data_IF_633084985338
#
_entry.id   IF_633084985338
#
_cell.length_a   1.000
_cell.length_b   1.000
_cell.length_c   1.000
_cell.angle_alpha   90.00
_cell.angle_beta   90.00
_cell.angle_gamma   90.00
#
_symmetry.space_group_name_H-M   'P 1'
#
loop_
_entity.id
_entity.type
_entity.pdbx_description
1 polymer ?
#
# COMPACT_ATOMS: atom_id res chain seq x y z
N UNK A 1 22.18 -12.51 -24.63
CA UNK A 1 21.33 -14.23 -24.98
C UNK A 1 20.38 -14.58 -23.54
N UNK A 2 18.89 -14.62 -24.82
CA UNK A 2 17.99 -15.05 -23.64
C UNK A 2 17.69 -16.35 -23.98
N UNK A 3 17.07 -17.39 -23.35
CA UNK A 3 16.56 -18.28 -23.05
C UNK A 3 15.04 -18.52 -22.98
N UNK A 4 13.95 -18.89 -24.08
CA UNK A 4 12.74 -18.68 -23.80
C UNK A 4 12.16 -20.76 -23.48
N UNK A 5 10.90 -20.46 -22.39
CA UNK A 5 11.08 -21.43 -21.96
C UNK A 5 9.39 -21.66 -22.14
N UNK A 6 9.72 -22.28 -23.39
CA UNK A 6 7.64 -22.79 -23.41
C UNK A 6 7.57 -24.42 -23.74
N UNK A 7 7.99 -25.06 -23.46
CA UNK A 7 7.60 -26.40 -23.51
C UNK A 7 7.84 -27.61 -21.59
N UNK A 8 7.24 -27.82 -21.63
CA UNK A 8 7.37 -29.19 -20.18
C UNK A 8 8.40 -29.13 -19.94
N UNK A 9 9.21 -29.77 -20.88
CA UNK A 9 10.74 -30.59 -20.80
C UNK A 9 11.70 -29.14 -20.86
N UNK A 10 11.65 -28.04 -21.11
CA UNK A 10 12.43 -27.08 -20.94
C UNK A 10 12.46 -26.70 -19.55
N UNK A 11 10.83 -26.26 -18.96
CA UNK A 11 10.40 -26.31 -18.00
C UNK A 11 11.78 -27.26 -16.75
N UNK A 12 11.15 -28.46 -16.90
CA UNK A 12 11.57 -29.86 -15.83
C UNK A 12 13.34 -29.46 -16.27
N UNK A 13 13.97 -29.19 -17.17
CA UNK A 13 15.31 -28.78 -17.39
C UNK A 13 15.67 -27.63 -16.96
N UNK A 14 14.78 -26.42 -16.71
CA UNK A 14 15.20 -25.34 -15.91
C UNK A 14 14.54 -25.38 -14.02
N UNK A 15 13.94 -26.49 -13.83
CA UNK A 15 13.96 -26.69 -12.35
C UNK A 15 14.70 -27.66 -12.08
N UNK A 16 15.23 -28.48 -12.49
CA UNK A 16 16.37 -29.82 -12.38
C UNK A 16 17.57 -28.88 -11.82
N UNK A 17 18.16 -27.36 -12.51
CA UNK A 17 18.93 -27.22 -12.30
C UNK A 17 19.04 -26.54 -10.80
N UNK A 18 17.97 -26.17 -10.14
CA UNK A 18 18.04 -25.51 -8.82
C UNK A 18 18.47 -24.59 -7.74
N UNK A 19 17.91 -23.88 -8.76
CA UNK A 19 18.23 -22.71 -8.62
C UNK A 19 17.79 -22.47 -7.01
N UNK A 20 18.25 -21.58 -6.14
CA UNK A 20 18.02 -21.00 -4.23
C UNK A 20 17.31 -19.54 -4.47
N UNK A 21 18.43 -18.52 -5.64
CA UNK A 21 17.49 -17.13 -5.46
C UNK A 21 17.71 -16.65 -6.77
N UNK A 22 16.26 -15.92 -6.86
CA UNK A 22 15.94 -15.75 -8.57
C UNK A 22 15.22 -14.10 -7.94
N UNK A 23 15.29 -13.06 -9.04
CA UNK A 23 14.66 -11.64 -9.65
C UNK A 23 13.31 -12.13 -10.48
N UNK A 24 12.49 -11.90 -10.15
CA UNK A 24 11.18 -12.27 -11.12
C UNK A 24 10.44 -11.11 -11.60
N UNK A 25 10.56 -10.75 -12.97
CA UNK A 25 9.39 -9.86 -13.12
C UNK A 25 8.59 -10.14 -13.78
N UNK A 26 7.06 -10.12 -13.91
CA UNK A 26 6.19 -10.23 -14.41
C UNK A 26 5.57 -9.16 -15.63
N UNK A 27 5.24 -9.70 -16.63
CA UNK A 27 4.33 -8.74 -17.39
C UNK A 27 3.53 -9.13 -17.83
N UNK A 28 2.04 -8.18 -17.49
CA UNK A 28 0.90 -8.55 -17.02
C UNK A 28 0.42 -7.90 -18.68
N UNK A 29 -0.67 -8.41 -18.97
CA UNK A 29 -1.45 -8.45 -20.62
C UNK A 29 -1.08 -6.98 -20.43
N UNK A 30 -1.98 -6.08 -19.66
CA UNK A 30 -1.65 -4.25 -19.66
C UNK A 30 -1.07 -3.58 -18.16
N UNK A 31 0.10 -2.98 -18.29
CA UNK A 31 0.40 -2.21 -16.92
C UNK A 31 -0.74 -1.51 -16.52
N UNK A 32 -2.02 -0.50 -17.16
CA UNK A 32 -2.68 0.19 -16.46
C UNK A 32 -4.16 -0.61 -16.34
N UNK A 33 -4.04 -1.66 -16.26
CA UNK A 33 -5.30 -2.60 -15.72
C UNK A 33 -5.32 -3.29 -14.70
N UNK A 34 -5.46 -2.80 -13.08
CA UNK A 34 -5.80 -2.81 -11.98
C UNK A 34 -5.18 -5.24 -11.86
N UNK A 35 -4.01 -5.46 -11.25
CA UNK A 35 -3.82 -6.73 -11.08
C UNK A 35 -5.00 -7.93 -10.54
N UNK A 36 -6.59 -7.05 -10.72
CA UNK A 36 -7.75 -8.46 -9.86
C UNK A 36 -8.13 -8.14 -11.18
N UNK A 37 -7.83 -7.80 -12.15
CA UNK A 37 -8.49 -7.73 -13.54
C UNK A 37 -7.36 -8.26 -14.78
N UNK A 38 -6.47 -8.15 -14.38
CA UNK A 38 -5.18 -8.63 -15.25
C UNK A 38 -4.73 -10.11 -15.29
N UNK A 39 -4.29 -10.38 -16.23
CA UNK A 39 -3.34 -11.71 -16.41
C UNK A 39 -1.87 -11.61 -16.61
N UNK A 40 -1.40 -12.79 -16.38
CA UNK A 40 0.43 -12.41 -16.91
C UNK A 40 0.79 -13.18 -18.17
N UNK A 41 1.22 -12.25 -19.43
CA UNK A 41 1.87 -12.74 -20.69
C UNK A 41 3.23 -13.27 -20.00
N UNK A 42 3.89 -13.09 -19.81
CA UNK A 42 5.01 -13.94 -19.10
C UNK A 42 5.35 -13.56 -18.08
N UNK A 43 6.48 -14.62 -17.67
CA UNK A 43 7.37 -14.19 -16.41
C UNK A 43 8.68 -14.13 -17.04
N UNK A 44 9.72 -12.99 -16.62
CA UNK A 44 11.15 -12.95 -16.55
C UNK A 44 11.74 -13.29 -15.62
N UNK A 45 12.74 -15.01 -15.91
CA UNK A 45 13.08 -14.93 -14.30
C UNK A 45 14.68 -14.55 -14.42
N UNK A 46 15.65 -14.11 -13.32
CA UNK A 46 16.96 -13.81 -13.86
C UNK A 46 17.38 -14.52 -12.16
N UNK A 47 18.15 -16.04 -12.26
CA UNK A 47 18.75 -16.28 -11.42
C UNK A 47 20.22 -15.29 -10.82
N UNK A 48 19.98 -15.51 -9.71
CA UNK A 48 20.86 -14.11 -8.60
C UNK A 48 22.75 -14.66 -8.88
N UNK A 49 22.30 -16.21 -9.42
CA UNK A 49 24.36 -16.95 -9.57
C UNK A 49 24.80 -16.65 -11.03
N UNK A 50 24.41 -16.51 -11.69
CA UNK A 50 24.20 -16.35 -13.08
C UNK A 50 23.80 -15.14 -13.70
N UNK A 51 24.34 -14.65 -15.22
CA UNK A 51 24.12 -13.88 -16.29
C UNK A 51 23.01 -13.85 -17.13
N UNK A 52 22.82 -15.13 -16.75
CA UNK A 52 21.16 -15.80 -17.78
C UNK A 52 20.31 -15.44 -17.89
N UNK A 53 19.47 -14.50 -18.43
CA UNK A 53 17.85 -14.05 -18.17
C UNK A 53 16.79 -15.56 -18.97
N UNK A 54 15.97 -15.79 -18.60
CA UNK A 54 14.76 -16.60 -18.90
C UNK A 54 13.51 -15.75 -18.97
N UNK A 55 12.87 -16.09 -19.84
CA UNK A 55 11.38 -16.11 -20.05
C UNK A 55 10.62 -17.27 -20.08
N UNK A 56 9.65 -17.03 -19.31
CA UNK A 56 8.28 -18.26 -19.49
C UNK A 56 7.17 -17.86 -19.80
N UNK A 57 6.31 -18.71 -20.79
CA UNK A 57 5.22 -17.81 -21.63
C UNK A 57 4.06 -18.60 -20.87
N UNK A 58 3.31 -17.38 -20.60
CA UNK A 58 1.71 -17.86 -20.33
C UNK A 58 0.78 -17.63 -21.35
N UNK A 59 1.11 -16.56 -22.07
CA UNK A 59 0.02 -16.07 -22.74
C UNK A 59 0.54 -15.08 -23.98
N UNK A 60 1.19 -15.45 -24.93
CA UNK A 60 2.01 -14.51 -25.76
C UNK A 60 2.06 -15.36 -27.00
N UNK A 61 2.13 -13.81 -28.03
CA UNK A 61 1.79 -14.18 -29.87
C UNK A 61 3.18 -15.02 -29.98
N UNK A 62 4.17 -14.53 -29.51
CA UNK A 62 5.97 -15.24 -30.04
C UNK A 62 6.29 -16.84 -29.69
N UNK A 63 5.53 -16.98 -28.49
CA UNK A 63 6.18 -18.27 -27.85
C UNK A 63 4.47 -19.07 -27.62
N UNK A 64 5.27 -20.49 -27.17
CA UNK A 64 3.58 -21.30 -26.83
C UNK A 64 3.59 -21.09 -25.21
N UNK A 65 2.38 -21.48 -24.96
CA UNK A 65 2.07 -21.67 -23.78
C UNK A 65 1.98 -22.64 -22.94
N UNK A 66 2.77 -22.37 -21.62
CA UNK A 66 2.90 -23.09 -20.63
C UNK A 66 1.42 -23.15 -19.82
N UNK A 67 1.55 -24.14 -19.06
CA UNK A 67 0.45 -23.81 -18.04
C UNK A 67 0.76 -23.20 -16.68
N UNK A 68 -0.22 -23.12 -16.19
CA UNK A 68 0.05 -22.39 -14.84
C UNK A 68 0.67 -23.15 -13.13
N UNK A 69 0.22 -24.63 -13.04
CA UNK A 69 0.25 -25.02 -12.45
C UNK A 69 1.81 -25.90 -12.19
N UNK A 70 2.53 -26.09 -13.39
CA UNK A 70 4.10 -26.42 -13.01
C UNK A 70 4.78 -25.50 -12.94
N UNK A 71 4.37 -23.92 -13.61
CA UNK A 71 5.29 -22.92 -13.19
C UNK A 71 5.00 -22.31 -11.60
N UNK A 72 3.26 -22.51 -11.31
CA UNK A 72 3.70 -22.22 -9.91
C UNK A 72 4.24 -23.71 -8.56
N UNK A 73 4.28 -24.65 -8.95
CA UNK A 73 5.66 -25.92 -8.66
C UNK A 73 7.18 -25.21 -8.34
N UNK A 74 7.45 -24.66 -9.40
CA UNK A 74 8.67 -24.21 -9.40
C UNK A 74 8.86 -22.85 -9.13
N UNK A 75 7.90 -22.01 -9.25
CA UNK A 75 8.03 -20.79 -8.04
C UNK A 75 7.97 -20.77 -6.42
N UNK A 76 7.50 -22.23 -6.90
CA UNK A 76 7.27 -22.55 -4.65
C UNK A 76 8.86 -23.05 -4.50
N UNK A 77 9.44 -23.69 -5.41
CA UNK A 77 10.61 -24.42 -5.17
C UNK A 77 11.66 -23.39 -4.53
N UNK A 78 12.27 -22.06 -5.17
CA UNK A 78 12.84 -21.54 -4.95
C UNK A 78 12.97 -21.17 -3.44
N UNK A 79 14.08 -20.98 -2.60
CA UNK A 79 13.99 -19.93 -1.55
C UNK A 79 14.24 -18.88 -1.10
N UNK A 80 14.24 -17.71 -2.02
CA UNK A 80 13.59 -16.65 -2.14
C UNK A 80 13.57 -16.02 -3.77
N UNK A 81 12.49 -15.20 -3.49
CA UNK A 81 12.06 -14.88 -4.84
C UNK A 81 11.93 -13.37 -4.70
N UNK A 82 13.11 -12.38 -5.10
CA UNK A 82 12.62 -11.36 -5.41
C UNK A 82 11.65 -10.37 -6.48
N UNK A 83 11.09 -9.58 -6.50
CA UNK A 83 9.98 -9.03 -7.04
C UNK A 83 9.77 -7.65 -6.82
N UNK A 84 9.40 -6.76 -7.66
CA UNK A 84 9.06 -5.26 -7.18
C UNK A 84 7.78 -4.59 -6.88
N UNK A 85 6.96 -5.40 -7.24
CA UNK A 85 5.66 -5.11 -6.50
C UNK A 85 5.09 -6.76 -5.89
N UNK A 86 5.12 -6.92 -4.76
CA UNK A 86 4.72 -8.18 -4.58
C UNK A 86 3.03 -8.18 -4.33
N UNK A 87 2.75 -7.35 -4.24
CA UNK A 87 1.08 -6.96 -3.79
C UNK A 87 0.49 -7.11 -5.10
N UNK A 88 1.07 -7.14 -6.40
CA UNK A 88 0.45 -7.58 -7.55
C UNK A 88 0.81 -8.85 -8.29
N UNK A 89 1.63 -9.26 -7.56
CA UNK A 89 2.59 -10.69 -7.82
C UNK A 89 1.65 -11.75 -7.24
N UNK A 90 1.01 -11.32 -6.06
CA UNK A 90 0.28 -12.22 -5.52
C UNK A 90 -1.29 -12.26 -5.94
N UNK A 91 -2.07 -11.66 -6.70
CA UNK A 91 -3.17 -12.21 -7.54
C UNK A 91 -2.97 -13.02 -8.64
N UNK A 92 -2.08 -13.63 -9.04
CA UNK A 92 -1.42 -14.57 -10.00
C UNK A 92 -0.70 -15.73 -8.89
N UNK A 93 0.31 -15.09 -8.43
CA UNK A 93 0.81 -16.66 -7.67
C UNK A 93 1.15 -16.29 -6.28
N UNK A 94 0.53 -16.56 -5.30
CA UNK A 94 0.21 -16.56 -3.87
C UNK A 94 0.92 -17.24 -2.85
N UNK A 95 2.54 -17.20 -3.60
CA UNK A 95 3.76 -17.61 -2.90
C UNK A 95 4.45 -17.32 -1.19
N UNK A 96 4.69 -18.00 -0.54
CA UNK A 96 5.16 -17.11 0.70
C UNK A 96 6.37 -16.66 0.60
N UNK A 97 7.36 -17.49 -0.49
CA UNK A 97 8.72 -16.74 -0.66
C UNK A 97 9.34 -15.51 -1.47
N UNK A 98 8.30 -15.10 -1.48
CA UNK A 98 8.24 -13.45 -1.83
C UNK A 98 8.91 -12.61 -1.27
N UNK A 99 9.84 -11.65 -1.51
CA UNK A 99 10.47 -10.39 -0.88
C UNK A 99 10.30 -9.35 -2.24
N UNK A 100 9.88 -8.45 -1.83
CA UNK A 100 9.39 -7.09 -2.20
C UNK A 100 10.70 -6.15 -1.73
N UNK A 101 11.02 -6.06 -3.47
CA UNK A 101 12.51 -5.05 -3.24
C UNK A 101 11.94 -3.80 -3.47
N UNK A 102 10.92 -2.89 -3.94
CA UNK A 102 10.35 -2.00 -4.03
C UNK A 102 10.58 -0.93 -2.41
N UNK A 103 10.50 -1.79 -1.30
CA UNK A 103 10.66 -1.18 -0.50
C UNK A 103 11.59 -0.57 -0.36
N UNK A 104 13.20 -0.91 -0.72
CA UNK A 104 14.40 -0.93 -0.63
C UNK A 104 15.23 0.14 -1.53
N UNK A 105 14.28 0.23 -2.93
CA UNK A 105 14.65 1.06 -4.41
C UNK A 105 14.42 2.64 -3.55
N UNK A 106 15.55 3.16 -3.76
CA UNK A 106 15.02 4.86 -3.67
C UNK A 106 13.49 5.98 -4.52
N UNK A 107 14.05 4.88 -5.99
CA UNK A 107 12.43 5.38 -6.90
C UNK A 107 12.26 4.28 -7.62
N UNK A 108 10.57 4.34 -7.19
CA UNK A 108 10.05 3.48 -8.02
C UNK A 108 10.06 3.96 -9.84
N UNK A 109 11.25 3.52 -10.29
CA UNK A 109 11.48 3.51 -11.73
C UNK A 109 10.63 2.64 -12.63
N UNK A 110 9.75 3.09 -13.30
CA UNK A 110 9.34 1.85 -14.16
C UNK A 110 10.25 2.19 -15.59
N UNK A 111 11.53 2.00 -16.29
CA UNK A 111 12.09 2.30 -17.35
C UNK A 111 11.02 1.82 -18.85
N UNK A 112 10.38 2.76 -19.19
CA UNK A 112 9.90 2.52 -20.68
C UNK A 112 11.61 2.57 -21.62
N UNK A 113 10.65 2.16 -22.55
CA UNK A 113 11.80 1.89 -24.11
C UNK A 113 11.22 2.23 -24.81
N UNK A 114 11.59 3.15 -26.01
CA UNK A 114 10.72 3.90 -26.97
C UNK A 114 9.90 2.59 -27.56
N UNK A 115 10.43 1.51 -27.73
CA UNK A 115 9.34 0.50 -28.54
C UNK A 115 8.02 0.68 -27.71
N UNK A 116 8.53 0.07 -26.51
CA UNK A 116 7.18 0.11 -25.46
C UNK A 116 6.36 1.15 -25.52
N UNK A 117 7.01 2.31 -25.46
CA UNK A 117 5.91 3.88 -25.49
C UNK A 117 5.30 3.53 -26.90
N UNK A 118 6.08 3.35 -28.46
CA UNK A 118 4.75 3.24 -29.20
C UNK A 118 4.56 1.98 -29.40
N UNK A 119 4.24 1.13 -28.80
CA UNK A 119 3.12 0.59 -28.69
C UNK A 119 2.14 0.43 -28.02
N UNK A 120 2.59 1.06 -26.57
CA UNK A 120 1.07 1.82 -26.00
C UNK A 120 0.68 2.73 -26.46
N UNK A 121 1.36 4.00 -27.24
CA UNK A 121 0.62 4.95 -27.75
C UNK A 121 -0.33 4.24 -29.21
N UNK A 122 0.35 3.21 -30.03
CA UNK A 122 -0.60 2.38 -30.93
C UNK A 122 -2.07 1.81 -30.72
N UNK A 123 -1.07 1.37 -29.23
CA UNK A 123 -2.44 -0.09 -29.08
C UNK A 123 -2.87 0.14 -26.96
N UNK A 124 -2.54 1.09 -26.80
CA UNK A 124 -2.72 1.08 -25.18
C UNK A 124 -4.18 1.12 -24.60
N UNK A 125 -4.91 1.43 -24.93
CA UNK A 125 -6.35 0.69 -24.37
C UNK A 125 -6.56 -0.63 -24.83
N UNK A 126 -5.95 -1.38 -25.36
CA UNK A 126 -6.60 -2.58 -25.80
C UNK A 126 -5.60 -3.61 -24.17
N UNK A 127 -6.52 -4.69 -23.56
CA UNK A 127 -6.74 -5.10 -22.33
C UNK A 127 -5.50 -6.12 -22.36
N UNK A 128 -4.60 -6.70 -23.84
CA UNK A 128 -4.19 -7.37 -24.02
C UNK A 128 -2.43 -7.04 -24.83
N UNK A 129 -2.04 -5.67 -24.73
CA UNK A 129 -1.26 -4.93 -25.93
C UNK A 129 0.45 -5.77 -25.15
N UNK A 130 0.15 -6.34 -24.02
CA UNK A 130 1.94 -6.79 -23.52
C UNK A 130 2.30 -8.43 -24.29
N UNK A 131 0.89 -8.93 -24.69
CA UNK A 131 0.89 -9.97 -25.58
C UNK A 131 1.04 -10.00 -27.15
N UNK A 132 1.74 -8.59 -27.11
CA UNK A 132 2.28 -8.73 -28.91
C UNK A 132 2.95 -7.66 -28.92
N UNK A 133 3.90 -7.28 -27.98
CA UNK A 133 4.97 -6.56 -28.16
C UNK A 133 6.23 -7.19 -27.93
N UNK A 134 7.22 -7.87 -29.20
CA UNK A 134 7.97 -8.34 -29.26
C UNK A 134 8.87 -8.85 -27.87
N UNK A 135 9.09 -10.46 -27.67
CA UNK A 135 9.46 -11.05 -26.48
C UNK A 135 11.05 -10.32 -26.29
N UNK A 136 11.95 -10.21 -27.50
CA UNK A 136 13.06 -9.28 -26.94
C UNK A 136 12.88 -7.84 -26.46
N UNK A 137 11.90 -6.87 -26.86
CA UNK A 137 11.96 -6.10 -25.90
C UNK A 137 11.43 -6.25 -24.65
N UNK A 138 10.41 -7.07 -24.83
CA UNK A 138 10.59 -7.40 -23.13
C UNK A 138 11.45 -7.85 -22.50
N UNK A 139 12.35 -8.66 -22.69
CA UNK A 139 13.26 -9.16 -22.26
C UNK A 139 14.70 -8.23 -21.81
N UNK A 140 14.67 -6.78 -23.13
CA UNK A 140 15.83 -5.77 -23.05
C UNK A 140 14.94 -4.76 -21.57
N UNK A 141 13.72 -4.83 -21.77
CA UNK A 141 13.40 -4.05 -20.43
C UNK A 141 13.29 -4.43 -19.06
N UNK A 142 13.27 -6.20 -19.00
CA UNK A 142 13.24 -6.38 -17.56
C UNK A 142 15.17 -6.57 -17.39
N UNK A 143 15.67 -7.20 -18.22
CA UNK A 143 17.26 -6.49 -18.01
C UNK A 143 17.67 -5.29 -18.23
N UNK A 144 17.26 -4.12 -18.10
CA UNK A 144 17.21 -2.67 -18.05
C UNK A 144 16.12 -2.18 -16.31
N UNK A 145 15.34 -3.08 -15.81
CA UNK A 145 15.04 -3.08 -14.56
C UNK A 145 15.89 -3.92 -13.39
N UNK A 146 16.48 -5.34 -13.95
CA UNK A 146 17.33 -6.04 -12.99
C UNK A 146 18.78 -4.92 -12.44
N UNK A 147 19.21 -4.66 -13.78
CA UNK A 147 20.45 -3.47 -14.02
C UNK A 147 20.39 -2.66 -12.56
N UNK A 148 18.78 -1.76 -12.41
CA UNK A 148 18.84 -0.96 -11.53
C UNK A 148 18.79 -1.51 -10.29
N UNK A 149 18.34 -2.52 -10.34
CA UNK A 149 17.65 -3.09 -8.86
C UNK A 149 18.57 -4.40 -7.89
N UNK A 150 19.41 -4.25 -8.67
CA UNK A 150 20.35 -5.88 -8.44
C UNK A 150 21.42 -5.08 -7.07
N UNK A 151 21.32 -4.35 -6.66
CA UNK A 151 22.11 -3.84 -5.62
C UNK A 151 20.92 -3.87 -4.27
N UNK A 152 19.71 -4.33 -4.23
CA UNK A 152 18.74 -3.97 -3.28
C UNK A 152 18.11 -5.13 -3.73
N UNK A 153 18.48 -6.47 -3.28
CA UNK A 153 18.65 -7.36 -3.26
C UNK A 153 18.49 -7.64 -1.41
N UNK A 154 18.01 -6.87 -0.85
CA UNK A 154 17.85 -7.04 0.70
C UNK A 154 16.61 -7.72 1.44
N UNK A 155 17.04 -8.37 2.51
CA UNK A 155 15.51 -9.15 3.46
C UNK A 155 15.19 -8.14 4.62
N UNK A 156 16.01 -7.14 5.13
CA UNK A 156 16.01 -6.30 6.32
C UNK A 156 14.00 -6.16 6.33
N UNK A 157 13.52 -6.17 7.33
CA UNK A 157 12.47 -5.99 7.64
C UNK A 157 11.34 -6.32 6.77
N UNK A 158 12.03 -7.57 5.52
CA UNK A 158 10.78 -8.44 4.75
C UNK A 158 9.52 -8.75 5.85
N UNK A 159 9.77 -9.44 6.67
CA UNK A 159 8.53 -9.82 7.65
C UNK A 159 7.41 -8.81 7.93
N UNK A 160 7.93 -7.31 7.95
CA UNK A 160 6.72 -6.56 8.30
C UNK A 160 6.78 -5.92 6.52
N UNK A 161 7.38 -6.09 5.93
CA UNK A 161 7.15 -5.68 4.30
C UNK A 161 5.70 -6.73 3.34
N UNK A 162 5.94 -7.86 3.82
CA UNK A 162 5.28 -8.98 3.49
C UNK A 162 4.09 -8.92 4.55
N UNK A 163 3.93 -8.30 5.60
CA UNK A 163 2.50 -7.69 6.16
C UNK A 163 2.42 -6.77 5.45
N UNK A 164 2.35 -5.90 5.02
CA UNK A 164 1.81 -4.28 4.89
C UNK A 164 1.43 -4.76 3.47
N UNK A 165 2.38 -5.55 2.78
CA UNK A 165 1.82 -5.96 0.97
C UNK A 165 0.52 -6.65 0.94
N UNK A 166 0.36 -7.53 2.30
CA UNK A 166 -0.56 -8.78 2.08
C UNK A 166 -1.62 -8.05 2.95
N UNK A 167 -1.54 -6.79 3.50
CA UNK A 167 -3.14 -5.77 4.53
C UNK A 167 -4.02 -5.24 2.85
N UNK A 168 -2.73 -4.67 2.23
CA UNK A 168 -3.23 -3.73 0.97
C UNK A 168 -3.99 -4.74 0.07
N UNK A 169 -3.12 -5.93 -0.12
CA UNK A 169 -3.88 -6.65 -0.89
C UNK A 169 -5.26 -7.03 -0.75
N UNK A 170 -5.60 -7.91 0.72
CA UNK A 170 -6.77 -8.32 1.11
C UNK A 170 -7.73 -6.87 1.16
N UNK A 171 -7.45 -5.82 1.21
CA UNK A 171 -8.24 -4.61 1.29
C UNK A 171 -8.73 -4.69 -0.60
N UNK A 172 -7.50 -3.99 -1.49
CA UNK A 172 -7.44 -4.04 -2.55
C UNK A 172 -8.45 -5.24 -3.42
N UNK A 173 -8.43 -6.40 -3.02
CA UNK A 173 -9.10 -7.17 -3.49
C UNK A 173 -10.48 -7.61 -3.39
N UNK A 174 -11.05 -6.75 -2.86
CA UNK A 174 -12.54 -6.82 -2.07
C UNK A 174 -13.45 -6.09 -3.40
N UNK A 175 -12.34 -4.96 -3.58
CA UNK A 175 -13.27 -3.98 -4.48
C UNK A 175 -13.90 -3.35 -3.42
N UNK A 176 -15.00 -2.37 -3.84
CA UNK A 176 -16.46 -1.80 -3.75
C UNK A 176 -17.40 -1.66 -4.87
N UNK A 177 -18.48 -1.80 -3.85
CA UNK A 177 -19.78 -1.87 -5.09
C UNK A 177 -20.00 -0.73 -5.23
N UNK A 178 -20.49 -0.34 -6.86
CA UNK A 178 -21.17 1.02 -7.20
C UNK A 178 -22.06 1.26 -7.45
N UNK A 179 -22.71 2.20 -7.19
CA UNK A 179 -24.00 3.00 -8.06
C UNK A 179 -23.76 3.50 -9.18
N UNK A 180 -24.06 2.98 -10.41
CA UNK A 180 -23.63 3.51 -11.42
C UNK A 180 -24.00 4.78 -11.93
N UNK A 181 -25.24 4.97 -11.63
CA UNK A 181 -26.23 6.11 -12.07
C UNK A 181 -25.53 7.18 -11.18
N UNK A 182 -25.32 6.97 -9.89
CA UNK A 182 -24.08 7.79 -9.48
C UNK A 182 -22.77 8.48 -9.65
N UNK A 183 -21.98 7.36 -9.81
CA UNK A 183 -21.21 7.69 -10.22
C UNK A 183 -20.60 7.81 -11.60
N UNK A 184 -21.38 8.14 -12.59
CA UNK A 184 -21.51 8.94 -13.97
C UNK A 184 -21.71 9.86 -13.63
N UNK A 185 -23.04 10.63 -12.78
CA UNK A 185 -22.99 11.67 -12.20
C UNK A 185 -22.09 12.41 -11.96
N UNK A 186 -21.45 12.46 -11.06
CA UNK A 186 -19.89 12.60 -10.33
C UNK A 186 -18.72 12.70 -10.64
N UNK A 187 -18.50 11.71 -11.66
CA UNK A 187 -17.22 11.31 -11.74
C UNK A 187 -17.10 11.23 -13.28
N UNK A 188 -16.20 12.36 -14.29
CA UNK A 188 -16.16 12.10 -15.71
C UNK A 188 -15.72 10.84 -16.16
N UNK A 189 -15.92 9.55 -16.14
CA UNK A 189 -15.57 8.40 -16.72
C UNK A 189 -14.89 8.07 -17.72
N UNK A 190 -13.94 8.58 -17.89
CA UNK A 190 -13.49 8.03 -19.53
C UNK A 190 -13.05 6.81 -19.14
N UNK A 191 -13.78 5.29 -19.62
CA UNK A 191 -14.04 4.58 -18.95
C UNK A 191 -12.97 3.18 -19.28
N UNK A 192 -11.95 3.96 -19.65
CA UNK A 192 -10.27 3.46 -20.08
C UNK A 192 -9.65 3.42 -18.73
N UNK A 193 -10.00 4.07 -17.55
CA UNK A 193 -8.85 4.54 -16.74
C UNK A 193 -9.56 4.11 -15.18
N UNK A 194 -10.38 3.43 -15.03
CA UNK A 194 -11.07 3.04 -14.27
C UNK A 194 -10.80 1.79 -13.89
N UNK A 195 -10.30 0.87 -12.53
CA UNK A 195 -10.20 -0.57 -12.36
C UNK A 195 -11.98 -0.97 -12.25
N UNK A 196 -12.70 -0.98 -12.71
CA UNK A 196 -13.98 -0.98 -12.29
C UNK A 196 -14.80 -2.62 -13.67
N UNK A 197 -15.40 -3.37 -12.96
CA UNK A 197 -15.53 -4.71 -13.64
C UNK A 197 -16.94 -4.93 -13.01
N UNK A 198 -17.98 -5.11 -13.69
CA UNK A 198 -19.53 -5.06 -13.46
C UNK A 198 -19.34 -4.13 -12.55
N UNK A 199 -20.59 -4.29 -11.11
CA UNK A 199 -20.55 -2.80 -10.91
C UNK A 199 -19.60 -2.59 -9.51
N UNK A 200 -18.17 -3.45 -9.11
CA UNK A 200 -17.05 -3.07 -8.16
C UNK A 200 -16.15 -2.30 -9.04
N UNK A 201 -15.65 -1.28 -8.08
CA UNK A 201 -14.38 -0.56 -8.35
C UNK A 201 -13.30 -1.24 -7.19
N UNK A 202 -12.08 -1.59 -7.78
CA UNK A 202 -11.01 -1.68 -8.02
C UNK A 202 -10.05 -0.57 -6.93
N UNK A 203 -9.74 -0.58 -5.51
CA UNK A 203 -8.66 0.29 -5.08
C UNK A 203 -7.63 -0.14 -5.47
N UNK A 204 -6.15 0.94 -5.09
CA UNK A 204 -4.87 0.27 -5.38
C UNK A 204 -4.34 1.76 -4.63
N UNK A 205 -3.15 1.06 -3.83
CA UNK A 205 -2.84 1.54 -3.12
C UNK A 205 -1.09 1.51 -3.20
N UNK A 206 0.23 2.64 -3.64
CA UNK A 206 1.23 2.60 -3.60
C UNK A 206 1.93 2.32 -2.15
N UNK A 207 2.40 1.76 -2.00
CA UNK A 207 3.13 1.67 -0.51
C UNK A 207 4.43 2.33 -0.73
N UNK A 208 5.04 2.27 -1.56
CA UNK A 208 6.07 3.13 -1.87
C UNK A 208 6.70 4.22 -1.92
N UNK A 209 5.77 5.07 -0.80
CA UNK A 209 6.18 6.54 -0.67
C UNK A 209 7.03 7.04 0.38
N UNK A 210 7.91 8.17 -0.04
CA UNK A 210 8.71 9.20 0.86
C UNK A 210 8.59 8.07 3.34
N UNK A 211 7.51 8.37 3.10
CA UNK A 211 6.95 7.96 4.47
C UNK A 211 6.48 6.92 4.24
N UNK A 212 6.48 6.20 3.73
CA UNK A 212 5.89 4.80 3.83
C UNK A 212 4.26 5.32 3.88
N UNK A 213 3.63 6.20 3.86
CA UNK A 213 2.22 6.46 3.94
C UNK A 213 1.16 5.92 2.82
N UNK A 214 0.48 4.67 2.71
CA UNK A 214 -0.23 4.54 1.54
C UNK A 214 -0.67 5.58 0.73
N UNK A 215 -0.84 6.03 -0.25
CA UNK A 215 -1.38 6.80 -1.73
C UNK A 215 -2.15 6.07 -2.78
N UNK A 216 -3.27 6.33 -3.42
CA UNK A 216 -4.17 6.35 -3.71
C UNK A 216 -3.28 6.08 -5.57
N UNK A 217 -3.44 5.26 -5.53
CA UNK A 217 -2.57 4.72 -7.42
C UNK A 217 -3.42 6.05 -8.55
N UNK A 218 -2.49 6.43 -9.27
CA UNK A 218 -3.20 7.71 -10.15
C UNK A 218 -4.39 7.12 -10.98
N UNK A 219 -4.14 5.52 -11.11
CA UNK A 219 -5.49 5.01 -12.23
C UNK A 219 -6.58 4.86 -11.40
N UNK A 220 -7.27 5.46 -10.06
CA UNK A 220 -8.05 4.88 -9.37
C UNK A 220 -8.93 6.01 -8.66
N UNK A 221 -9.92 6.02 -8.15
CA UNK A 221 -10.13 7.38 -7.35
C UNK A 221 -9.31 7.15 -5.86
N UNK A 222 -8.91 8.84 -6.30
CA UNK A 222 -8.54 9.21 -4.55
C UNK A 222 -9.71 9.29 -3.67
N UNK A 223 -9.74 8.04 -2.68
CA UNK A 223 -10.90 7.94 -1.95
C UNK A 223 -10.80 8.68 -0.74
N UNK A 224 -9.14 8.98 -0.28
CA UNK A 224 -8.71 10.00 1.01
C UNK A 224 -9.42 11.44 0.67
N UNK A 225 -9.36 12.05 -0.89
CA UNK A 225 -9.37 13.15 -1.62
C UNK A 225 -10.75 13.44 -1.41
N UNK A 226 -12.43 12.05 -1.72
CA UNK A 226 -12.82 12.50 -1.81
C UNK A 226 -13.82 14.01 -0.64
N UNK A 227 -14.63 14.25 -1.75
CA UNK A 227 -15.67 15.79 -1.15
C UNK A 227 -16.21 14.93 -0.36
N UNK A 228 -17.03 15.61 1.20
CA UNK A 228 -17.94 15.29 1.81
C UNK A 228 -19.17 15.78 1.56
N UNK A 229 -19.21 17.06 0.65
CA UNK A 229 -20.12 17.54 0.69
C UNK A 229 -21.12 17.41 -0.50
N UNK A 230 -20.06 17.24 -1.63
CA UNK A 230 -21.22 17.39 -3.13
C UNK A 230 -21.53 16.01 -3.47
N UNK A 231 -22.19 14.84 -2.64
CA UNK A 231 -22.65 13.92 -2.92
C UNK A 231 -21.79 12.53 -3.78
N UNK A 232 -20.84 13.28 -4.29
CA UNK A 232 -20.30 11.50 -4.49
C UNK A 232 -20.10 10.65 -4.55
N UNK A 233 -20.06 10.65 -2.55
CA UNK A 233 -19.62 9.31 -2.30
C UNK A 233 -20.67 8.60 -1.57
N UNK A 234 -21.75 9.19 -2.22
CA UNK A 234 -23.32 8.13 -2.64
C UNK A 234 -23.00 7.36 -3.52
N UNK A 235 -21.74 7.50 -4.34
CA UNK A 235 -21.44 6.65 -5.44
C UNK A 235 -21.19 5.06 -5.23
N UNK A 236 -20.61 4.68 -3.85
CA UNK A 236 -20.13 3.61 -2.99
C UNK A 236 -20.86 3.28 -2.31
N UNK A 237 -21.79 1.78 -2.33
CA UNK A 237 -22.62 1.34 -1.65
C UNK A 237 -22.10 -0.26 -0.92
N UNK A 238 -22.70 -0.44 -0.15
CA UNK A 238 -22.14 -1.66 0.32
C UNK A 238 -22.46 -3.04 -0.58
N UNK A 239 -22.23 -4.15 -0.75
CA UNK A 239 -22.69 -5.69 -1.09
C UNK A 239 -23.28 -6.59 0.04
N UNK A 240 -22.64 -5.73 0.98
CA UNK A 240 -23.52 -6.85 2.57
C UNK A 240 -24.89 -5.22 3.10
N UNK A 241 -25.14 -5.95 4.00
CA UNK A 241 -26.19 -4.87 4.66
C UNK A 241 -25.69 -3.69 4.69
N UNK A 242 -24.62 -3.17 4.99
CA UNK A 242 -24.17 -1.28 5.43
C UNK A 242 -22.74 -1.54 5.36
N UNK A 243 -22.39 -0.57 4.94
CA UNK A 243 -21.01 0.08 5.71
C UNK A 243 -20.90 0.29 7.05
N UNK A 244 -20.02 0.12 7.87
CA UNK A 244 -19.38 0.53 9.02
C UNK A 244 -17.81 1.21 8.56
N UNK A 245 -17.69 2.47 9.49
CA UNK A 245 -16.44 3.03 9.39
C UNK A 245 -16.16 3.15 10.50
N UNK A 246 -14.72 2.62 10.85
CA UNK A 246 -13.86 2.85 12.23
C UNK A 246 -13.09 3.89 12.05
N UNK A 247 -13.39 5.00 12.63
CA UNK A 247 -12.48 6.09 12.72
C UNK A 247 -11.34 6.29 13.75
N UNK A 248 -9.99 6.23 14.02
CA UNK A 248 -9.24 6.41 15.08
C UNK A 248 -9.05 8.18 15.42
N UNK A 249 -9.68 8.35 16.76
CA UNK A 249 -10.19 9.63 17.28
C UNK A 249 -8.37 10.07 17.59
N UNK A 250 -8.03 11.33 17.53
CA UNK A 250 -6.97 11.91 17.73
C UNK A 250 -5.58 11.35 17.20
N UNK A 251 -5.67 10.79 16.44
CA UNK A 251 -4.97 9.71 16.16
C UNK A 251 -2.76 10.18 16.07
N UNK A 252 -3.13 11.18 15.23
CA UNK A 252 -1.50 11.95 15.61
C UNK A 252 -0.68 12.07 16.61
N UNK A 253 -1.89 13.03 17.81
CA UNK A 253 -1.23 13.10 18.87
C UNK A 253 -1.38 12.54 20.11
N UNK A 254 -2.17 11.27 19.66
CA UNK A 254 -1.73 9.50 20.57
C UNK A 254 -0.99 9.14 20.60
N UNK A 255 -0.51 8.98 19.17
CA UNK A 255 0.85 8.76 18.72
C UNK A 255 2.15 9.19 18.99
N UNK A 256 2.18 10.37 19.09
CA UNK A 256 3.08 11.10 19.17
C UNK A 256 3.23 10.70 21.34
N UNK A 257 1.84 10.74 21.84
CA UNK A 257 1.80 10.91 23.56
C UNK A 257 3.14 9.31 23.75
N UNK A 258 2.24 8.36 22.63
CA UNK A 258 2.85 6.75 22.58
C UNK A 258 4.44 7.14 22.93
N UNK A 259 4.50 7.82 21.67
CA UNK A 259 6.00 7.77 21.26
C UNK A 259 6.92 8.23 22.53
N UNK A 260 6.22 9.55 23.12
CA UNK A 260 7.27 10.12 24.46
C UNK A 260 6.86 9.92 25.82
N UNK A 261 6.03 8.29 25.68
CA UNK A 261 5.22 7.82 27.20
C UNK A 261 4.81 8.82 28.06
N UNK A 262 4.00 9.44 27.15
CA UNK A 262 2.68 10.89 28.11
C UNK A 262 1.45 10.00 27.97
N UNK A 263 0.85 10.29 29.12
CA UNK A 263 -0.25 9.84 29.48
C UNK A 263 -1.10 11.28 29.72
N UNK A 264 -2.62 11.26 29.01
CA UNK A 264 -3.53 12.45 29.07
C UNK A 264 -4.58 12.05 29.76
N UNK A 265 -4.69 11.00 30.97
CA UNK A 265 -5.35 10.02 31.39
C UNK A 265 -6.86 9.91 30.75
N UNK A 266 -7.79 10.09 31.61
CA UNK A 266 -8.91 10.10 30.98
C UNK A 266 -9.27 11.20 29.53
N UNK A 267 -8.72 12.31 29.62
CA UNK A 267 -9.05 13.49 28.65
C UNK A 267 -8.60 12.63 27.35
N UNK A 268 -9.03 13.43 25.95
CA UNK A 268 -8.58 12.91 24.99
C UNK A 268 -7.65 14.17 24.75
N UNK A 269 -6.44 14.20 23.61
CA UNK A 269 -5.17 15.26 23.36
C UNK A 269 -5.98 16.80 23.11
N UNK A 270 -7.39 16.74 23.20
CA UNK A 270 -7.60 17.90 22.31
C UNK A 270 -8.54 18.31 23.79
N UNK A 271 -9.08 17.63 24.44
CA UNK A 271 -9.52 18.51 25.70
C UNK A 271 -8.51 18.79 26.71
N UNK A 272 -7.33 17.89 27.01
CA UNK A 272 -6.37 18.10 27.48
C UNK A 272 -5.82 19.78 26.86
N UNK A 273 -5.64 19.89 25.88
CA UNK A 273 -4.89 21.00 25.51
C UNK A 273 -5.78 22.07 25.23
N UNK A 274 -7.01 21.76 25.35
CA UNK A 274 -8.29 23.28 25.26
C UNK A 274 -8.27 23.64 26.97
N UNK A 275 -8.00 22.44 27.77
CA UNK A 275 -8.09 22.57 29.32
C UNK A 275 -6.64 23.84 29.48
N UNK A 276 -5.33 23.36 29.24
CA UNK A 276 -3.74 23.98 29.52
C UNK A 276 -4.30 25.55 28.36
N UNK A 277 -4.57 25.39 27.58
CA UNK A 277 -4.84 26.83 26.70
C UNK A 277 -5.96 27.55 26.91
N UNK A 278 -6.62 27.22 27.88
CA UNK A 278 -7.89 27.93 28.67
C UNK A 278 -8.72 28.29 26.98
N UNK A 279 -9.02 27.25 26.05
CA UNK A 279 -9.66 27.71 24.62
C UNK A 279 -10.92 26.67 24.32
N UNK A 280 -11.56 26.34 23.11
CA UNK A 280 -12.67 25.73 23.15
C UNK A 280 -12.02 24.28 22.61
N UNK A 281 -12.31 23.39 22.51
CA UNK A 281 -12.36 21.86 22.26
C UNK A 281 -11.63 21.88 20.65
N UNK A 282 -12.83 22.24 20.04
CA UNK A 282 -12.68 22.45 18.33
C UNK A 282 -11.84 23.70 18.13
N UNK A 283 -10.90 24.44 18.50
CA UNK A 283 -9.99 25.52 18.56
C UNK A 283 -9.16 24.51 18.56
N UNK A 284 -8.99 24.17 19.72
CA UNK A 284 -7.55 23.02 19.96
C UNK A 284 -7.62 22.07 19.02
N UNK A 285 -8.08 21.21 18.49
CA UNK A 285 -8.28 20.47 17.33
C UNK A 285 -7.18 21.06 16.15
N UNK A 286 -7.83 21.98 16.04
CA UNK A 286 -7.27 23.26 14.91
C UNK A 286 -5.15 23.35 15.18
N UNK A 287 -5.59 23.55 16.54
CA UNK A 287 -3.91 24.51 16.83
C UNK A 287 -3.32 22.93 17.29
N UNK A 288 -3.64 21.91 17.65
CA UNK A 288 -3.48 20.73 18.02
C UNK A 288 -2.09 20.51 16.69
N UNK A 289 -2.86 20.25 15.87
CA UNK A 289 -2.22 19.85 14.25
C UNK A 289 -1.42 21.23 14.09
N UNK A 290 -0.96 22.15 14.24
CA UNK A 290 -0.57 23.56 13.85
C UNK A 290 1.04 23.35 14.82
N UNK A 291 0.50 22.57 15.80
CA UNK A 291 1.70 22.41 16.96
C UNK A 291 2.49 21.34 16.82
N UNK A 292 2.03 20.40 16.21
CA UNK A 292 3.09 18.95 15.91
C UNK A 292 3.66 19.41 14.61
N UNK A 293 2.93 20.06 13.67
CA UNK A 293 3.54 20.26 11.90
C UNK A 293 4.16 21.14 11.70
N UNK A 294 4.20 22.58 12.44
CA UNK A 294 4.60 23.74 12.68
C UNK A 294 5.59 24.08 13.26
N UNK A 295 5.83 23.76 14.15
CA UNK A 295 6.44 23.97 15.08
C UNK A 295 5.55 24.52 16.89
N UNK A 296 5.77 24.23 17.82
CA UNK A 296 5.65 24.42 19.24
C UNK A 296 5.17 26.28 19.51
N UNK A 297 4.49 27.07 18.87
CA UNK A 297 4.35 28.43 19.45
C UNK A 297 4.13 28.85 20.93
N UNK A 298 5.03 30.33 21.16
CA UNK A 298 5.49 30.40 22.28
C UNK A 298 4.16 30.30 23.33
N UNK A 299 3.58 30.67 23.27
CA UNK A 299 2.07 31.02 24.04
C UNK A 299 1.76 29.45 24.64
N UNK A 300 2.30 28.34 23.69
CA UNK A 300 1.87 26.58 24.61
C UNK A 300 3.12 26.25 25.20
N UNK A 301 4.45 26.95 25.14
CA UNK A 301 5.44 26.24 25.07
C UNK A 301 5.50 25.93 26.68
N UNK A 302 4.71 26.79 27.68
CA UNK A 302 4.46 25.97 29.13
C UNK A 302 3.60 24.55 29.46
N UNK A 303 3.18 24.31 28.31
CA UNK A 303 2.26 22.82 28.46
C UNK A 303 3.24 21.34 28.17
N UNK A 304 3.22 21.04 29.13
CA UNK A 304 4.38 19.92 29.24
C UNK A 304 4.20 18.49 27.99
N UNK A 305 3.29 18.99 27.42
CA UNK A 305 3.34 17.78 26.27
C UNK A 305 3.96 18.27 25.07
N UNK A 306 3.99 19.39 24.85
CA UNK A 306 4.37 20.20 23.95
C UNK A 306 5.83 20.72 24.57
N UNK A 307 6.12 20.55 25.51
CA UNK A 307 7.68 20.78 25.86
C UNK A 307 8.59 19.05 25.27
N UNK A 308 7.54 18.08 25.77
CA UNK A 308 8.34 16.74 25.57
C UNK A 308 8.46 16.88 23.87
N UNK A 309 7.32 17.22 22.90
CA UNK A 309 7.80 17.29 21.53
C UNK A 309 8.57 18.50 21.15
N UNK A 310 8.88 19.37 21.60
CA UNK A 310 9.45 19.70 21.58
C UNK A 310 11.28 19.50 21.47
N UNK A 311 11.28 18.46 22.78
CA UNK A 311 12.91 18.37 22.55
C UNK A 311 13.18 17.04 22.30
N UNK A 312 11.68 16.61 21.72
CA UNK A 312 11.78 14.87 21.11
C UNK A 312 12.22 15.55 19.80
N UNK A 313 11.58 16.35 19.19
CA UNK A 313 11.60 16.94 17.18
C UNK A 313 13.82 17.45 17.36
N UNK A 314 14.02 17.90 18.54
CA UNK A 314 15.60 18.36 18.34
C UNK A 314 16.61 17.08 18.45
N UNK A 315 15.83 16.58 19.67
CA UNK A 315 17.10 15.13 19.54
C UNK A 315 16.67 14.47 18.12
N UNK A 316 15.70 14.41 17.94
CA UNK A 316 15.44 13.54 16.27
C UNK A 316 16.35 14.33 15.64
N UNK A 317 15.86 15.51 15.45
CA UNK A 317 16.71 16.22 14.46
C UNK A 317 18.73 15.91 14.72
N UNK A 318 19.13 15.96 15.98
CA UNK A 318 20.52 15.72 15.94
C UNK A 318 20.89 14.40 15.48
N UNK A 319 19.90 13.27 15.55
CA UNK A 319 20.13 12.17 15.40
C UNK A 319 20.26 11.81 14.52
N UNK A 320 19.09 12.05 13.31
CA UNK A 320 19.24 12.38 11.89
C UNK A 320 20.23 13.20 11.31
N UNK A 321 20.79 14.05 11.77
CA UNK A 321 22.18 15.24 11.18
C UNK A 321 23.42 14.21 11.59
N UNK A 322 23.30 13.42 12.54
CA UNK A 322 24.34 12.73 13.04
C UNK A 322 24.82 12.07 12.35
N UNK A 323 23.71 10.57 11.83
CA UNK A 323 23.74 9.23 11.01
C UNK A 323 23.25 9.47 9.85
N UNK A 324 22.85 10.75 9.23
CA UNK A 324 21.75 11.02 7.81
C UNK A 324 20.99 9.92 7.80
N UNK A 325 20.31 9.31 8.63
CA UNK A 325 18.71 8.81 8.43
C UNK A 325 18.20 8.97 9.91
N UNK A 326 16.52 8.32 10.10
CA UNK A 326 16.07 7.41 11.32
C UNK A 326 15.03 6.22 10.96
N UNK A 327 15.33 5.47 11.31
CA UNK A 327 14.08 4.42 11.07
C UNK A 327 12.89 4.22 12.34
N UNK A 328 11.96 4.07 11.67
CA UNK A 328 10.79 3.42 12.52
C UNK A 328 10.91 2.07 13.51
N UNK A 329 10.63 2.55 14.18
CA UNK A 329 10.97 1.62 15.42
C UNK A 329 9.94 0.41 15.17
N UNK A 330 8.79 0.21 14.44
CA UNK A 330 7.77 -0.85 14.45
C UNK A 330 8.14 -1.33 12.85
N UNK A 331 8.08 -0.83 11.82
CA UNK A 331 8.33 -1.44 10.34
C UNK A 331 9.92 -1.18 10.06
N UNK A 332 10.57 -0.67 10.62
CA UNK A 332 12.44 -0.43 10.26
C UNK A 332 12.08 0.36 8.67
N UNK A 333 11.13 0.75 8.46
CA UNK A 333 11.37 1.87 7.12
C UNK A 333 12.43 3.03 7.75
N UNK A 334 13.22 3.73 6.90
CA UNK A 334 14.28 4.33 7.18
C UNK A 334 13.99 5.76 5.78
N UNK A 335 13.87 7.00 7.14
CA UNK A 335 13.94 8.50 6.30
C UNK A 335 15.57 8.14 6.14
N UNK A 336 15.96 8.64 5.03
CA UNK A 336 17.16 8.99 4.40
C UNK A 336 17.90 10.52 4.28
N UNK A 337 18.50 11.04 3.93
CA UNK A 337 19.47 12.41 4.10
C UNK A 337 18.76 13.06 2.84
N UNK A 338 18.54 12.14 1.63
CA UNK A 338 17.75 12.39 0.43
C UNK A 338 16.59 13.05 0.23
N UNK A 339 15.98 13.75 1.35
CA UNK A 339 14.70 14.28 1.13
C UNK A 339 14.73 15.70 1.40
N UNK A 340 14.57 15.99 0.16
CA UNK A 340 14.37 17.85 -0.28
C UNK A 340 14.21 18.27 1.03
N UNK A 341 14.55 19.94 1.09
CA UNK A 341 13.52 20.72 1.83
C UNK A 341 13.40 20.35 3.68
N UNK A 342 14.05 18.90 4.03
CA UNK A 342 13.90 18.75 5.24
C UNK A 342 14.25 19.43 5.79
N UNK A 343 13.46 19.40 7.51
CA UNK A 343 13.64 20.41 8.67
C UNK A 343 13.13 19.22 9.69
N UNK A 344 13.20 20.02 10.85
CA UNK A 344 13.05 19.51 12.70
C UNK A 344 11.36 19.34 12.37
N UNK A 345 10.21 19.92 11.96
CA UNK A 345 9.47 19.98 11.55
C UNK A 345 8.56 18.88 10.91
N UNK A 346 9.46 19.07 9.82
CA UNK A 346 8.77 18.06 9.23
C UNK A 346 9.72 16.60 8.56
N UNK A 347 10.78 16.29 9.40
CA UNK A 347 11.10 14.85 9.75
C UNK A 347 10.02 14.21 11.07
N UNK A 348 10.04 15.40 11.71
CA UNK A 348 8.86 14.55 12.65
C UNK A 348 7.71 14.72 12.04
N UNK A 349 7.20 15.28 11.57
CA UNK A 349 5.72 14.62 10.87
C UNK A 349 5.77 13.33 9.63
N UNK A 350 6.96 13.30 9.15
CA UNK A 350 7.38 12.32 8.49
C UNK A 350 7.49 10.56 9.23
N UNK A 351 7.94 10.90 10.65
CA UNK A 351 7.93 9.94 11.56
C UNK A 351 6.65 9.08 11.66
N UNK A 352 6.06 10.64 12.24
CA UNK A 352 4.55 10.47 12.48
C UNK A 352 3.71 9.97 11.16
N UNK A 353 3.70 10.27 10.55
CA UNK A 353 2.85 9.69 9.16
C UNK A 353 3.56 8.27 9.02
N UNK A 354 4.73 7.75 9.15
CA UNK A 354 5.27 6.32 9.14
C UNK A 354 4.64 5.76 10.14
N UNK A 355 5.10 6.03 11.59
CA UNK A 355 4.39 5.47 12.62
C UNK A 355 2.56 5.04 12.34
N UNK A 356 1.81 6.17 11.85
CA UNK A 356 0.23 5.88 12.08
C UNK A 356 0.79 4.66 10.99
N UNK A 357 1.46 4.80 9.57
CA UNK A 357 1.34 3.18 8.66
C UNK A 357 1.47 2.34 9.04
N UNK A 358 2.30 2.38 10.57
CA UNK A 358 3.17 0.98 10.64
C UNK A 358 2.49 0.35 11.57
N UNK A 359 1.33 1.01 12.49
CA UNK A 359 0.61 1.03 13.48
C UNK A 359 -0.34 -0.17 13.16
N UNK A 360 -0.90 0.75 12.06
CA UNK A 360 -2.22 0.72 11.10
C UNK A 360 -1.92 -1.00 10.42
N UNK A 361 -0.88 -0.97 9.81
CA UNK A 361 -0.47 -2.79 9.25
C UNK A 361 -0.90 -3.42 10.34
N UNK A 362 -0.51 -3.23 11.49
CA UNK A 362 -0.19 -4.30 12.74
C UNK A 362 -1.78 -4.17 13.00
N UNK A 363 -2.68 -2.94 13.22
CA UNK A 363 -3.79 -3.20 13.87
C UNK A 363 -5.20 -4.29 12.61
N UNK A 364 -5.06 -3.59 11.25
CA UNK A 364 -5.54 -4.10 10.01
C UNK A 364 -5.08 -5.56 9.56
N UNK A 365 -4.14 -6.21 9.89
CA UNK A 365 -3.79 -7.19 10.04
C UNK A 365 -3.97 -8.05 10.96
N UNK A 366 -4.34 -7.51 12.22
CA UNK A 366 -5.07 -8.35 13.18
C UNK A 366 -6.87 -8.21 12.93
N UNK A 367 -7.93 -7.37 12.25
CA UNK A 367 -8.61 -7.05 12.24
C UNK A 367 -8.78 -8.40 10.89
N UNK A 368 -8.25 -8.39 9.96
CA UNK A 368 -7.85 -9.13 8.94
C UNK A 368 -8.55 -10.89 9.24
N UNK A 369 -7.62 -11.19 10.61
CA UNK A 369 -7.76 -12.70 10.89
C UNK A 369 -8.75 -12.89 11.48
N UNK A 370 -9.39 -11.55 12.58
CA UNK A 370 -10.88 -12.04 13.17
C UNK A 370 -11.71 -11.85 11.81
N UNK A 371 -11.72 -11.48 10.51
CA UNK A 371 -12.82 -11.54 9.87
C UNK A 371 -12.45 -12.69 9.12
N UNK A 372 -11.19 -13.57 9.20
CA UNK A 372 -11.38 -14.50 8.21
C UNK A 372 -12.61 -16.03 8.42
N UNK A 373 -12.89 -16.61 7.26
CA UNK A 373 -14.53 -17.26 7.52
C UNK A 373 -15.56 -15.94 7.69
N UNK A 374 -15.80 -14.48 7.27
CA UNK A 374 -16.80 -13.68 7.55
C UNK A 374 -17.11 -13.24 6.74
N UNK A 375 -18.27 -12.85 6.14
CA UNK A 375 -19.03 -12.29 5.12
C UNK A 375 -18.45 -10.79 5.29
N UNK A 376 -18.58 -10.11 6.43
CA UNK A 376 -17.49 -8.95 6.35
C UNK A 376 -16.20 -8.70 5.87
N UNK A 377 -15.93 -7.48 5.05
CA UNK A 377 -14.79 -7.15 4.39
C UNK A 377 -14.04 -5.81 4.80
N UNK A 378 -13.29 -5.32 5.27
CA UNK A 378 -12.39 -4.15 4.87
C UNK A 378 -12.12 -3.96 3.32
N UNK A 379 -13.00 -2.72 3.09
CA UNK A 379 -13.12 -2.40 1.11
C UNK A 379 -12.36 -1.04 1.02
N UNK A 380 -11.92 -0.34 2.45
CA UNK A 380 -11.53 0.64 2.17
C UNK A 380 -10.28 1.47 3.38
N UNK A 381 -9.19 1.81 3.05
CA UNK A 381 -8.17 2.45 4.02
C UNK A 381 -7.62 3.81 3.79
N UNK A 382 -8.38 4.63 4.29
CA UNK A 382 -8.14 6.44 4.83
C UNK A 382 -7.14 6.74 5.70
N UNK A 383 -5.83 5.91 5.62
CA UNK A 383 -5.42 6.39 6.91
C UNK A 383 -5.57 6.23 8.34
N UNK A 384 -6.53 6.73 8.97
CA UNK A 384 -7.13 7.12 10.53
C UNK A 384 -8.00 6.40 10.33
N UNK A 385 -8.75 5.66 9.36
CA UNK A 385 -10.05 4.99 9.13
C UNK A 385 -10.13 3.96 8.21
N UNK A 386 -10.53 2.68 8.39
CA UNK A 386 -11.27 1.99 7.68
C UNK A 386 -12.50 1.91 7.64
N UNK A 387 -13.18 1.36 6.32
CA UNK A 387 -14.54 1.40 6.18
C UNK A 387 -15.11 -0.71 5.83
N UNK A 388 -15.69 -1.03 6.06
CA UNK A 388 -15.96 -2.51 6.46
C UNK A 388 -17.37 -2.29 5.61
N UNK A 389 -17.41 -3.18 4.56
CA UNK A 389 -18.51 -3.57 3.92
C UNK A 389 -19.13 -4.73 5.10
N UNK A 390 -20.03 -4.24 5.87
CA UNK A 390 -20.58 -5.14 6.93
C UNK A 390 -22.11 -6.36 6.80
N UNK A 391 -21.66 -7.65 7.39
CA UNK A 391 -23.32 -8.33 7.24
C UNK A 391 -23.29 -8.19 8.69
N UNK A 392 -24.46 -8.06 8.91
CA UNK A 392 -25.18 -7.79 10.56
C UNK A 392 -24.91 -9.22 11.09
N UNK A 393 -25.15 -10.34 10.63
CA UNK A 393 -25.05 -11.96 10.64
C UNK A 393 -23.63 -11.98 11.50
N UNK A 394 -22.52 -11.60 11.21
CA UNK A 394 -21.30 -11.73 11.60
C UNK A 394 -20.85 -11.18 13.55
N UNK A 395 -21.55 -10.26 13.59
CA UNK A 395 -21.61 -9.92 15.00
C UNK A 395 -20.33 -9.65 15.34
N UNK A 396 -19.58 -8.25 14.54
CA UNK A 396 -17.90 -9.11 14.89
C UNK A 396 -17.05 -7.59 15.52
N UNK A 397 -18.34 -6.02 15.44
CA UNK A 397 -17.72 -4.79 15.60
C UNK A 397 -17.40 -4.76 16.93
N UNK A 398 -18.07 -5.19 17.88
CA UNK A 398 -16.85 -5.07 19.63
C UNK A 398 -15.77 -6.22 19.19
N UNK A 399 -15.76 -6.87 18.80
CA UNK A 399 -14.38 -7.42 18.89
C UNK A 399 -13.22 -6.80 18.04
N UNK A 400 -13.64 -6.02 16.99
CA UNK A 400 -12.74 -5.35 16.06
C UNK A 400 -12.35 -4.02 17.07
N UNK A 401 -12.67 -3.47 17.82
CA UNK A 401 -12.99 -2.20 18.65
C UNK A 401 -11.95 -2.67 19.63
N UNK A 402 -11.90 -3.65 20.08
CA UNK A 402 -10.76 -4.05 20.94
C UNK A 402 -9.80 -4.50 20.39
N UNK A 403 -9.48 -4.77 19.49
CA UNK A 403 -8.31 -4.47 18.73
C UNK A 403 -7.52 -3.32 18.79
N UNK A 404 -7.96 -2.35 18.62
CA UNK A 404 -8.04 -0.77 18.30
C UNK A 404 -7.49 -0.70 20.09
N UNK A 405 -8.02 -0.99 20.63
CA UNK A 405 -7.71 -0.59 22.41
C UNK A 405 -6.83 -1.72 22.65
N UNK A 406 -6.22 -2.30 21.99
CA UNK A 406 -4.93 -3.24 22.31
C UNK A 406 -3.69 -2.53 21.61
N UNK A 407 -3.95 -1.77 21.18
CA UNK A 407 -2.83 -0.56 20.34
C UNK A 407 -3.39 1.21 21.61
N UNK A 408 -3.63 0.81 22.05
CA UNK A 408 -4.42 2.48 22.74
C UNK A 408 -4.62 3.35 22.39
N UNK A 409 -6.03 3.17 20.78
CA UNK A 409 -6.75 3.95 20.20
C UNK A 409 -7.63 3.83 20.51
N UNK A 410 -8.81 5.38 20.63
CA UNK A 410 -9.84 5.32 20.60
C UNK A 410 -10.58 5.46 19.35
N UNK A 411 -11.93 5.07 19.03
CA UNK A 411 -12.16 4.66 18.02
C UNK A 411 -13.84 5.54 17.88
N UNK A 412 -14.16 5.97 17.05
CA UNK A 412 -15.51 6.37 16.56
C UNK A 412 -16.29 5.51 15.69
N UNK A 413 -17.28 4.83 15.46
CA UNK A 413 -18.06 4.11 14.69
C UNK A 413 -18.80 4.62 13.90
N UNK A 414 -18.97 4.87 12.65
CA UNK A 414 -20.31 5.25 11.81
C UNK A 414 -20.96 4.18 11.11
N UNK A 415 -22.30 4.42 10.62
CA UNK A 415 -22.54 3.66 9.90
C UNK A 415 -23.33 4.10 8.60
N UNK A 416 -23.42 3.46 7.58
CA UNK A 416 -24.74 4.03 6.34
C UNK A 416 -24.85 3.08 5.65
N UNK A 417 -25.84 3.33 4.09
CA UNK A 417 -26.35 2.80 3.49
C UNK A 417 -25.45 2.73 2.42
N UNK A 418 -24.68 3.84 2.19
CA UNK A 418 -23.65 4.08 1.51
C UNK A 418 -22.70 5.20 2.04
N UNK A 419 -21.60 5.49 1.32
CA UNK A 419 -20.32 6.36 1.75
C UNK A 419 -20.32 7.98 2.33
N UNK A 420 -22.11 7.97 1.75
CA UNK A 420 -21.85 9.76 2.08
C UNK A 420 -22.48 10.10 3.28
N UNK A 421 -23.54 9.75 3.97
CA UNK A 421 -23.86 9.76 5.08
C UNK A 421 -23.72 8.94 5.98
N UNK A 422 -22.73 8.60 7.08
CA UNK A 422 -22.26 7.65 7.33
C UNK A 422 -22.81 8.42 8.80
N UNK A 423 -23.39 8.15 9.82
CA UNK A 423 -24.31 8.44 11.25
C UNK A 423 -23.61 7.44 12.49
#
# INVERSE_FOLDING_TARGET
MFYIIETPEQLNEFFEIGYDKVFIEPILYNSYIHPALNHISLLYIKPLVNDKGYILCLNHNEALKLNKTPITNLLASFKEIYVRDRKSFIYVFPLKNLIDISFYTPEYVEPTTPTHETFYQNHGHRDNVNTIIPLTKHYEKCELIFDKVKDYFKTDNAKFNNKATSVFFAIERNGIKINKKQLDKHFELNNEHFNIQDDTIYTQYNLYTTTGRPSNSFNSINFAALAKENGCRKSFIPNNNRFIEIDISAYHPTLAAQLLGYDFGDETPYEYFAKEAGIEVSEAKILMFRQLYGGIYNEYKHIDFFQLIEEHVNKLWKEYTTHGYISCPISGHILTNDIKDINPQKLFNYTLQNLETSTNVCIVWDVIKLLKGKKTKIVLYTYDSILLDYDDEDDIIEQIKEVFKKYNLRTKTTKGLNYDKMI
#
